data_IF_745913865005
#
_entry.id   IF_745913865005
#
_cell.length_a   1.000
_cell.length_b   1.000
_cell.length_c   1.000
_cell.angle_alpha   90.00
_cell.angle_beta   90.00
_cell.angle_gamma   90.00
#
_symmetry.space_group_name_H-M   'P 1'
#
loop_
_entity.id
_entity.type
_entity.pdbx_description
1 polymer ?
#
# COMPACT_ATOMS: atom_id res chain seq x y z
N UNK A 1 16.80 10.07 -3.79
CA UNK A 1 16.54 9.02 -3.20
C UNK A 1 17.11 9.04 -1.78
N UNK A 2 16.16 9.01 -1.00
CA UNK A 2 16.69 9.74 0.87
C UNK A 2 16.39 8.40 1.52
N UNK A 3 16.77 8.38 2.30
CA UNK A 3 16.54 7.62 3.60
C UNK A 3 15.35 7.84 4.37
N UNK A 4 14.12 7.21 4.57
CA UNK A 4 13.31 7.75 6.08
C UNK A 4 13.01 6.80 6.90
N UNK A 5 13.47 7.55 7.36
CA UNK A 5 13.25 7.06 9.42
C UNK A 5 12.08 7.52 10.25
N UNK A 6 11.24 6.03 10.24
CA UNK A 6 9.94 6.63 10.86
C UNK A 6 10.47 6.52 12.55
N UNK A 7 10.47 6.83 13.81
CA UNK A 7 10.60 7.22 14.50
C UNK A 7 9.83 7.13 15.80
N UNK A 8 9.88 6.76 17.09
CA UNK A 8 9.06 6.81 18.05
C UNK A 8 9.91 7.12 19.29
N UNK A 9 9.24 8.40 19.78
CA UNK A 9 9.94 8.45 21.26
C UNK A 9 9.43 9.15 21.99
N UNK A 10 9.24 9.14 23.46
CA UNK A 10 8.51 9.21 24.66
C UNK A 10 7.68 10.38 24.65
N UNK A 11 6.30 10.73 25.17
CA UNK A 11 5.73 11.78 25.41
C UNK A 11 6.09 12.25 25.90
N UNK A 12 6.93 13.49 26.04
CA UNK A 12 7.72 14.27 26.54
C UNK A 12 7.46 15.79 26.33
N UNK A 13 7.36 16.79 27.32
CA UNK A 13 7.56 18.65 26.60
C UNK A 13 8.44 18.46 25.62
N UNK A 14 10.00 17.97 26.30
CA UNK A 14 10.87 18.21 25.89
C UNK A 14 11.31 18.14 23.95
N UNK A 15 11.21 16.61 23.84
CA UNK A 15 10.84 16.01 22.86
C UNK A 15 10.00 16.57 21.35
N UNK A 16 9.08 17.12 22.51
CA UNK A 16 7.68 17.97 21.40
C UNK A 16 8.54 19.52 20.83
N UNK A 17 9.10 20.44 21.82
CA UNK A 17 9.56 20.85 22.19
C UNK A 17 10.84 21.02 20.74
N UNK A 18 11.29 19.83 20.69
CA UNK A 18 12.50 20.05 19.96
C UNK A 18 12.81 19.02 18.33
N UNK A 19 11.06 18.68 18.60
CA UNK A 19 10.67 18.71 17.35
C UNK A 19 9.70 19.79 16.49
N UNK A 20 9.54 20.39 17.41
CA UNK A 20 8.79 21.67 16.89
C UNK A 20 9.81 22.58 16.32
N UNK A 21 10.90 22.47 17.01
CA UNK A 21 12.16 23.57 16.78
C UNK A 21 12.59 22.88 15.17
N UNK A 22 12.72 21.87 15.12
CA UNK A 22 13.51 21.32 13.54
C UNK A 22 11.91 21.42 12.72
N UNK A 23 10.89 21.45 12.71
CA UNK A 23 10.00 21.70 12.24
C UNK A 23 9.51 20.55 11.71
N UNK A 24 9.51 19.62 12.23
CA UNK A 24 9.29 18.19 12.09
C UNK A 24 7.73 17.64 12.27
N UNK A 25 6.72 17.32 11.66
CA UNK A 25 5.24 17.06 12.49
C UNK A 25 5.26 15.91 12.77
N UNK A 26 4.47 15.27 13.58
CA UNK A 26 4.31 14.88 14.52
C UNK A 26 3.16 14.37 14.92
N UNK A 27 2.90 12.77 15.25
CA UNK A 27 1.77 11.94 15.28
C UNK A 27 1.38 11.83 17.28
N UNK A 28 0.55 11.03 17.74
CA UNK A 28 0.21 10.90 18.87
C UNK A 28 -0.43 9.04 18.40
N UNK A 29 0.50 8.16 19.57
CA UNK A 29 -0.06 6.65 19.48
C UNK A 29 0.08 6.02 21.06
N UNK A 30 -0.93 5.46 20.99
CA UNK A 30 -0.83 4.78 22.08
C UNK A 30 -0.20 3.12 21.90
N UNK A 31 1.02 3.00 22.54
CA UNK A 31 1.72 1.42 21.98
C UNK A 31 0.69 0.59 23.09
N UNK A 32 1.45 -0.70 23.42
CA UNK A 32 0.85 -1.69 24.07
C UNK A 32 1.24 -1.81 24.99
N UNK A 33 1.94 -1.10 26.02
CA UNK A 33 2.03 -0.55 27.18
C UNK A 33 0.87 0.31 28.12
N UNK A 34 0.46 0.58 27.03
CA UNK A 34 -0.49 1.60 27.42
C UNK A 34 -0.69 3.07 27.48
N UNK A 35 1.37 3.12 26.87
CA UNK A 35 1.42 4.80 27.22
C UNK A 35 1.46 5.42 25.78
N UNK A 36 1.22 6.79 25.80
CA UNK A 36 1.40 7.25 24.54
C UNK A 36 2.78 8.00 24.36
N UNK A 37 2.98 7.70 22.76
CA UNK A 37 4.26 7.87 22.02
C UNK A 37 4.06 8.95 20.89
N UNK A 38 4.87 9.64 21.09
CA UNK A 38 5.22 10.48 19.88
C UNK A 38 5.60 9.60 18.35
N UNK A 39 5.42 10.08 17.27
CA UNK A 39 5.57 9.67 15.87
C UNK A 39 5.96 9.98 15.21
N UNK A 40 6.59 9.88 14.17
CA UNK A 40 7.30 10.89 12.97
C UNK A 40 8.02 10.31 11.98
N UNK A 41 8.04 10.84 11.33
CA UNK A 41 9.14 10.78 9.85
C UNK A 41 10.38 11.40 10.17
N UNK A 42 11.11 11.61 9.72
CA UNK A 42 12.35 12.13 8.75
C UNK A 42 12.91 11.53 8.03
N UNK A 43 13.82 12.64 6.89
CA UNK A 43 14.80 12.24 5.90
C UNK A 43 15.91 12.38 6.53
N UNK A 44 16.95 11.64 5.48
CA UNK A 44 17.94 11.92 5.67
C UNK A 44 18.79 12.53 5.16
N UNK A 45 18.31 13.77 4.62
CA UNK A 45 18.74 14.58 3.52
C UNK A 45 18.20 15.84 4.88
N UNK A 46 17.48 16.06 5.86
CA UNK A 46 16.97 17.12 6.70
C UNK A 46 17.75 17.41 7.76
N UNK A 47 18.50 18.16 7.86
CA UNK A 47 19.58 19.09 8.52
C UNK A 47 19.65 18.87 9.42
N UNK A 48 18.68 18.52 10.31
CA UNK A 48 18.70 17.74 12.24
C UNK A 48 17.90 16.08 11.95
N UNK A 49 18.72 15.38 11.14
CA UNK A 49 18.51 14.25 10.44
C UNK A 49 19.23 13.32 12.15
N UNK A 50 20.43 13.72 12.20
CA UNK A 50 21.03 12.80 13.30
C UNK A 50 21.16 13.56 14.62
N UNK A 51 20.18 15.05 15.13
CA UNK A 51 19.63 15.27 15.80
C UNK A 51 18.47 14.88 16.81
N UNK A 52 17.69 14.25 15.64
CA UNK A 52 16.38 13.15 16.12
C UNK A 52 16.66 11.85 16.93
N UNK A 53 18.32 11.63 16.82
CA UNK A 53 18.03 10.22 17.64
C UNK A 53 18.46 10.42 18.54
N UNK A 54 19.14 11.99 19.37
CA UNK A 54 19.60 12.17 20.63
C UNK A 54 17.91 13.01 21.53
N UNK A 55 16.94 12.75 20.73
CA UNK A 55 15.68 12.90 21.82
C UNK A 55 15.34 11.85 22.92
N UNK A 56 14.81 12.05 23.97
CA UNK A 56 14.96 10.88 24.86
C UNK A 56 14.36 9.84 24.69
N UNK A 57 14.79 8.83 24.81
CA UNK A 57 14.10 7.46 24.33
C UNK A 57 13.58 7.22 23.16
N UNK A 58 14.46 7.64 22.01
CA UNK A 58 14.19 7.77 20.34
C UNK A 58 14.39 6.61 20.37
N UNK A 59 13.43 5.86 19.88
CA UNK A 59 13.75 4.45 18.39
C UNK A 59 13.20 4.73 17.20
N UNK A 60 14.29 3.70 16.65
CA UNK A 60 13.70 3.24 15.05
C UNK A 60 12.45 2.77 15.26
N UNK A 61 11.98 2.76 14.39
CA UNK A 61 10.20 1.58 14.23
C UNK A 61 10.80 0.99 13.01
N UNK A 62 11.09 1.65 11.98
CA UNK A 62 10.98 1.05 10.59
C UNK A 62 11.91 2.24 9.51
N UNK A 63 12.71 2.04 8.89
CA UNK A 63 13.50 2.55 7.92
C UNK A 63 13.28 2.13 6.28
N UNK A 64 12.87 3.18 5.78
CA UNK A 64 12.38 3.04 4.07
C UNK A 64 13.07 4.04 2.93
N UNK A 65 12.85 3.63 1.75
CA UNK A 65 13.25 5.00 1.27
C UNK A 65 12.02 5.75 0.81
N UNK A 66 12.65 7.06 0.83
CA UNK A 66 11.63 7.78 0.55
C UNK A 66 12.11 8.56 -1.13
N UNK A 67 11.05 9.27 -1.76
CA UNK A 67 12.02 9.97 -3.17
C UNK A 67 10.83 11.23 -3.33
N UNK A 68 11.54 12.28 -3.77
CA UNK A 68 11.23 13.36 -3.60
C UNK A 68 9.74 13.62 -4.87
N UNK A 69 9.17 14.21 -4.73
CA UNK A 69 8.34 14.91 -5.66
C UNK A 69 8.97 14.87 -7.20
N UNK A 70 9.92 15.62 -7.37
CA UNK A 70 10.77 15.00 -8.58
C UNK A 70 10.83 14.13 -9.22
N UNK A 71 11.54 13.01 -8.29
CA UNK A 71 11.41 11.91 -8.29
C UNK A 71 10.34 10.92 -8.72
N UNK A 72 9.44 10.85 -8.09
CA UNK A 72 8.32 10.50 -8.53
C UNK A 72 7.26 11.48 -9.62
N UNK A 73 7.68 12.76 -9.98
CA UNK A 73 6.77 12.98 -11.41
C UNK A 73 7.91 12.71 -12.54
N UNK A 74 8.85 12.70 -12.28
CA UNK A 74 9.87 12.45 -13.57
C UNK A 74 9.57 10.41 -13.65
N UNK A 75 8.85 9.99 -13.02
CA UNK A 75 8.56 8.48 -13.23
C UNK A 75 7.40 7.88 -14.41
N UNK A 76 7.45 7.31 -15.39
CA UNK A 76 6.40 6.89 -15.86
C UNK A 76 5.32 6.13 -14.90
N UNK A 77 5.88 5.14 -14.80
CA UNK A 77 5.48 4.08 -13.91
C UNK A 77 5.50 4.17 -12.39
N UNK A 78 4.49 4.32 -11.12
CA UNK A 78 4.79 3.84 -9.99
C UNK A 78 4.16 2.58 -9.19
N UNK A 79 4.95 2.08 -8.19
CA UNK A 79 3.94 1.15 -7.41
C UNK A 79 3.39 1.86 -6.70
N UNK A 80 2.14 1.62 -6.19
CA UNK A 80 1.33 2.18 -5.21
C UNK A 80 1.03 1.26 -4.39
N UNK A 81 1.14 2.50 -2.89
CA UNK A 81 0.22 0.89 -1.78
C UNK A 81 -0.03 2.22 -0.35
N UNK A 82 -1.25 1.33 0.35
CA UNK A 82 -2.04 1.90 1.48
C UNK A 82 -1.36 2.13 2.86
N UNK A 83 -0.85 2.97 3.01
CA UNK A 83 -0.43 3.29 4.71
C UNK A 83 -1.57 3.20 5.79
N UNK A 84 -2.74 3.53 5.14
CA UNK A 84 -3.56 3.11 6.60
C UNK A 84 -4.60 2.08 6.54
N UNK A 85 -4.10 1.31 7.35
CA UNK A 85 -4.83 -0.13 7.65
C UNK A 85 -6.04 0.72 8.63
N UNK A 86 -7.00 0.60 7.91
CA UNK A 86 -8.19 0.54 8.89
C UNK A 86 -9.36 -0.10 9.23
N UNK A 87 -9.72 -0.99 8.08
CA UNK A 87 -10.54 -2.13 8.06
C UNK A 87 -10.64 -3.17 8.57
N UNK A 88 -11.26 -3.69 10.34
CA UNK A 88 -11.33 -4.71 10.57
C UNK A 88 -11.89 -5.82 9.67
N UNK A 89 -11.55 -6.60 8.46
CA UNK A 89 -12.17 -7.45 7.86
C UNK A 89 -12.77 -8.66 8.19
N UNK A 90 -13.79 -9.11 9.39
CA UNK A 90 -13.82 -10.04 10.38
C UNK A 90 -14.60 -11.11 9.75
N UNK A 91 -14.59 -10.53 8.56
CA UNK A 91 -15.79 -11.95 7.96
C UNK A 91 -14.81 -12.04 6.57
N UNK A 92 -13.88 -12.62 6.93
CA UNK A 92 -13.19 -13.00 4.93
C UNK A 92 -13.35 -14.17 4.59
N UNK A 93 -14.10 -15.42 5.46
CA UNK A 93 -15.16 -16.89 4.70
C UNK A 93 -16.13 -16.57 4.08
N UNK A 94 -16.34 -15.28 3.87
CA UNK A 94 -17.84 -14.98 3.37
C UNK A 94 -17.61 -14.51 2.08
N UNK A 95 -16.21 -13.32 1.95
CA UNK A 95 -16.18 -12.69 1.18
C UNK A 95 -15.00 -13.57 0.26
N UNK A 96 -14.14 -14.61 0.32
CA UNK A 96 -13.00 -14.95 -0.23
C UNK A 96 -13.40 -16.61 -0.20
N UNK A 97 -12.93 -16.95 -1.06
CA UNK A 97 -12.87 -18.57 -1.63
C UNK A 97 -10.99 -18.80 -1.54
N UNK A 98 -10.90 -19.79 -0.26
CA UNK A 98 -9.37 -19.61 -0.13
C UNK A 98 -9.20 -21.51 -0.75
N UNK A 99 -8.71 -21.15 -1.96
CA UNK A 99 -7.92 -22.27 -2.76
C UNK A 99 -6.96 -23.26 -1.53
N UNK A 100 -7.16 -24.21 -0.88
CA UNK A 100 -6.12 -24.54 -0.62
C UNK A 100 -5.47 -25.22 -1.20
N UNK A 101 -4.31 -25.71 -1.21
CA UNK A 101 -2.88 -26.34 -1.85
C UNK A 101 -3.67 -28.02 -1.78
N UNK A 102 -3.74 -28.80 -2.80
CA UNK A 102 -4.65 -29.90 -2.43
C UNK A 102 -4.10 -31.43 -1.67
N UNK A 103 -2.62 -30.63 -1.59
CA UNK A 103 -2.01 -31.71 -0.50
C UNK A 103 -1.70 -31.08 0.85
N UNK A 104 -2.18 -30.01 1.14
CA UNK A 104 -1.91 -29.44 2.09
C UNK A 104 -2.89 -28.50 3.18
N UNK A 105 -2.80 -29.14 4.77
CA UNK A 105 -3.78 -28.49 5.17
C UNK A 105 -3.04 -26.74 5.54
N UNK A 106 -2.04 -26.96 5.52
CA UNK A 106 -1.40 -25.48 6.65
C UNK A 106 -0.64 -24.68 5.58
N UNK A 107 -0.36 -24.73 4.21
CA UNK A 107 0.83 -23.99 3.58
C UNK A 107 -0.12 -23.39 2.77
N UNK A 108 -0.18 -21.90 2.09
CA UNK A 108 -0.69 -21.27 1.12
C UNK A 108 -2.29 -21.53 0.80
N UNK A 109 -2.92 -20.35 1.28
CA UNK A 109 -3.92 -20.52 0.54
C UNK A 109 -4.31 -19.21 -0.66
N UNK A 110 -5.01 -19.36 -1.82
CA UNK A 110 -4.83 -18.40 -2.47
C UNK A 110 -6.19 -17.89 -2.37
N UNK A 111 -6.58 -16.93 -2.38
CA UNK A 111 -7.43 -15.86 -1.52
C UNK A 111 -8.11 -15.51 -2.94
N UNK A 112 -9.37 -16.04 -3.25
CA UNK A 112 -9.83 -15.37 -4.57
C UNK A 112 -11.56 -14.77 -4.03
N UNK A 113 -11.32 -13.55 -4.06
CA UNK A 113 -12.94 -12.51 -3.99
C UNK A 113 -13.85 -13.04 -4.90
N UNK A 114 -14.93 -13.73 -3.66
CA UNK A 114 -16.19 -14.44 -4.76
C UNK A 114 -17.62 -13.67 -4.07
N UNK A 115 -17.35 -12.65 -3.48
CA UNK A 115 -18.62 -11.77 -2.94
C UNK A 115 -17.88 -10.43 -2.79
N UNK A 116 -18.74 -9.26 -2.62
CA UNK A 116 -18.04 -7.84 -1.86
C UNK A 116 -17.70 -7.86 -0.06
N UNK A 117 -17.10 -7.39 0.03
CA UNK A 117 -16.69 -6.78 1.26
C UNK A 117 -17.93 -6.43 2.39
N UNK A 118 -17.96 -6.81 3.44
CA UNK A 118 -18.86 -6.48 4.18
C UNK A 118 -18.38 -5.80 5.57
N UNK A 119 -18.92 -4.84 5.75
CA UNK A 119 -18.96 -3.39 6.49
C UNK A 119 -19.62 -3.50 7.77
N UNK A 120 -19.38 -3.09 9.13
CA UNK A 120 -20.21 -3.33 10.23
C UNK A 120 -20.42 -2.04 10.64
N UNK A 121 -19.53 -1.14 10.14
CA UNK A 121 -19.60 -0.03 10.56
C UNK A 121 -19.40 1.45 9.12
N UNK A 122 -19.67 2.40 9.45
CA UNK A 122 -19.87 3.32 8.80
C UNK A 122 -18.10 4.13 8.79
N UNK A 123 -17.66 4.26 7.45
CA UNK A 123 -16.32 4.63 7.30
C UNK A 123 -16.41 6.42 7.29
N UNK A 124 -15.66 6.84 8.39
CA UNK A 124 -15.00 8.07 8.80
C UNK A 124 -14.01 8.66 7.96
N UNK A 125 -14.27 9.22 6.97
CA UNK A 125 -13.39 9.78 6.34
C UNK A 125 -13.09 11.17 6.72
N UNK A 126 -11.72 11.35 6.95
CA UNK A 126 -11.32 12.57 7.39
C UNK A 126 -10.61 13.37 6.31
N UNK A 127 -10.56 14.54 6.83
CA UNK A 127 -10.28 15.56 5.41
C UNK A 127 -8.80 15.21 4.79
N UNK A 128 -8.42 14.54 3.41
CA UNK A 128 -7.38 14.67 2.64
C UNK A 128 -6.96 13.29 3.39
N UNK A 129 -8.25 12.01 3.47
CA UNK A 129 -7.86 10.62 3.38
C UNK A 129 -9.23 10.28 3.09
N UNK A 130 -8.75 9.88 1.76
CA UNK A 130 -9.52 8.97 1.05
C UNK A 130 -9.31 7.93 0.73
N UNK A 131 -8.52 7.02 0.75
CA UNK A 131 -7.91 5.75 0.71
C UNK A 131 -7.68 4.71 2.07
N UNK A 132 -8.24 3.99 2.52
CA UNK A 132 -7.18 3.09 3.42
C UNK A 132 -7.54 1.72 3.02
N UNK A 133 -7.01 0.93 3.76
CA UNK A 133 -7.13 -0.49 3.58
C UNK A 133 -7.52 -1.22 4.51
N UNK A 134 -7.02 -2.44 3.86
CA UNK A 134 -7.85 -3.70 5.14
C UNK A 134 -6.47 -3.97 5.81
N UNK A 135 -6.87 -4.22 7.49
CA UNK A 135 -6.12 -4.75 8.52
C UNK A 135 -5.82 -6.64 8.17
N UNK A 136 -5.00 -7.10 8.58
CA UNK A 136 -4.85 -8.80 8.50
C UNK A 136 -4.44 -9.61 6.76
N UNK A 137 -4.03 -8.52 5.84
CA UNK A 137 -3.61 -9.02 4.67
C UNK A 137 -3.33 -9.00 3.57
N UNK A 138 -4.79 -8.55 3.11
CA UNK A 138 -5.03 -8.29 1.43
C UNK A 138 -4.45 -6.64 1.21
N UNK A 139 -4.23 -6.59 0.15
CA UNK A 139 -3.45 -5.50 -0.15
C UNK A 139 -4.51 -4.56 -0.90
N UNK A 140 -5.69 -5.09 -0.69
CA UNK A 140 -6.98 -4.59 -1.18
C UNK A 140 -7.10 -3.10 -0.47
N UNK A 141 -7.23 -2.00 -1.53
CA UNK A 141 -7.29 -0.75 -1.25
C UNK A 141 -9.19 0.12 -1.37
N UNK A 142 -9.77 0.23 -0.40
CA UNK A 142 -10.75 1.20 -0.44
C UNK A 142 -11.02 2.72 -0.32
N UNK A 143 -11.27 3.18 -1.15
CA UNK A 143 -11.91 4.64 -1.56
C UNK A 143 -13.14 5.13 -1.15
N UNK A 144 -12.88 6.73 -1.08
CA UNK A 144 -14.44 7.43 -0.87
C UNK A 144 -14.93 7.67 -1.96
N UNK A 145 -16.29 8.60 -2.15
CA UNK A 145 -17.31 8.98 -3.00
C UNK A 145 -16.44 9.80 -3.69
N UNK A 146 -15.74 10.59 -2.90
CA UNK A 146 -14.94 11.66 -3.61
C UNK A 146 -13.91 11.19 -4.50
N UNK A 147 -12.86 9.90 -3.86
CA UNK A 147 -12.09 9.63 -4.66
C UNK A 147 -12.93 8.87 -6.47
N UNK A 148 -13.78 8.01 -6.01
CA UNK A 148 -14.57 7.56 -6.80
C UNK A 148 -14.62 8.78 -7.95
N UNK A 149 -15.62 9.99 -7.69
CA UNK A 149 -15.57 10.79 -8.95
C UNK A 149 -14.58 11.53 -9.21
N UNK A 150 -13.48 11.54 -8.60
CA UNK A 150 -12.33 12.16 -9.07
C UNK A 150 -11.41 11.34 -10.21
N UNK A 151 -11.61 9.90 -10.02
CA UNK A 151 -10.92 9.15 -11.11
C UNK A 151 -12.10 8.77 -12.41
N UNK A 152 -13.50 8.70 -12.76
CA UNK A 152 -14.04 8.98 -13.27
C UNK A 152 -13.79 10.36 -14.33
N UNK A 153 -14.02 11.13 -13.32
CA UNK A 153 -13.90 12.42 -14.05
C UNK A 153 -12.30 12.97 -14.52
N UNK A 154 -11.61 12.19 -14.46
CA UNK A 154 -10.27 12.25 -14.80
C UNK A 154 -10.28 10.64 -16.03
N UNK A 155 -11.03 10.64 -16.54
CA UNK A 155 -11.19 8.98 -17.19
C UNK A 155 -10.26 7.93 -17.01
N UNK A 156 -9.78 7.93 -15.87
CA UNK A 156 -8.70 7.00 -15.70
C UNK A 156 -9.15 5.38 -15.82
N UNK A 157 -7.91 4.78 -16.64
CA UNK A 157 -8.55 3.20 -17.46
C UNK A 157 -7.66 2.57 -16.57
N UNK A 158 -8.42 1.28 -16.09
CA UNK A 158 -8.03 -0.02 -15.15
C UNK A 158 -8.00 -0.05 -13.87
N UNK A 159 -8.98 1.04 -13.57
CA UNK A 159 -9.76 0.83 -12.35
C UNK A 159 -11.16 0.73 -12.70
N UNK A 160 -11.79 -0.25 -11.98
CA UNK A 160 -13.62 -0.20 -11.28
C UNK A 160 -13.61 0.19 -9.63
N UNK A 161 -14.68 0.24 -9.09
CA UNK A 161 -15.38 0.66 -8.29
C UNK A 161 -16.13 -0.32 -7.18
N UNK A 162 -15.66 -1.46 -7.15
CA UNK A 162 -16.51 -2.17 -6.84
C UNK A 162 -17.32 -1.86 -5.46
N UNK A 163 -18.43 -2.93 -4.89
CA UNK A 163 -19.29 -2.20 -4.16
C UNK A 163 -19.16 -3.12 -3.14
N UNK A 164 -19.02 -2.12 -2.09
CA UNK A 164 -19.08 -2.98 -0.65
C UNK A 164 -20.67 -2.60 0.27
N UNK A 165 -20.34 -4.01 0.86
CA UNK A 165 -21.86 -4.31 1.66
C UNK A 165 -22.15 -3.97 3.27
N UNK A 166 -23.40 -3.82 3.46
CA UNK A 166 -23.69 -4.07 5.14
C UNK A 166 -23.85 -5.24 5.36
N UNK A 167 -24.41 -5.30 6.65
CA UNK A 167 -24.74 -6.60 7.56
C UNK A 167 -25.67 -7.50 6.55
N UNK A 168 -26.61 -6.07 6.21
CA UNK A 168 -28.03 -6.83 6.12
C UNK A 168 -28.41 -7.49 4.40
N UNK A 169 -26.46 -7.05 3.62
CA UNK A 169 -26.92 -7.36 2.33
C UNK A 169 -27.19 -6.12 1.43
N UNK A 170 -27.16 -4.81 1.86
CA UNK A 170 -27.59 -3.92 0.94
C UNK A 170 -26.10 -3.02 0.96
N UNK A 171 -25.94 -2.57 -0.12
CA UNK A 171 -24.86 -1.80 -1.12
C UNK A 171 -24.57 -0.95 -0.32
N UNK A 172 -23.52 -0.36 0.09
CA UNK A 172 -23.00 1.13 0.51
C UNK A 172 -22.61 2.28 -0.16
N UNK A 173 -23.14 3.16 -0.10
CA UNK A 173 -22.78 4.69 -0.99
C UNK A 173 -21.53 5.23 -0.26
N UNK A 174 -20.91 5.28 0.91
CA UNK A 174 -20.13 5.64 1.68
C UNK A 174 -18.71 5.03 1.46
N UNK A 175 -18.60 4.01 0.81
CA UNK A 175 -17.06 3.33 -0.01
C UNK A 175 -17.15 2.61 -0.59
N UNK A 176 -16.46 2.60 -1.30
CA UNK A 176 -15.96 1.59 -2.68
C UNK A 176 -14.81 1.02 -2.33
N UNK A 177 -14.57 -0.57 -3.10
CA UNK A 177 -13.23 -1.05 -3.17
C UNK A 177 -12.74 -1.00 -4.10
N UNK A 178 -11.70 -0.35 -4.27
CA UNK A 178 -11.16 0.26 -5.64
C UNK A 178 -10.43 -1.74 -6.56
N UNK A 179 -11.00 -1.63 -7.63
CA UNK A 179 -10.72 -3.10 -8.34
C UNK A 179 -10.13 -2.76 -9.41
N UNK A 180 -8.56 -2.99 -9.81
CA UNK A 180 -8.09 -2.73 -10.77
C UNK A 180 -8.49 -4.15 -11.64
N UNK A 181 -8.64 -3.57 -13.22
CA UNK A 181 -9.57 -4.17 -13.89
C UNK A 181 -8.18 -5.17 -15.14
N UNK A 182 -6.96 -4.34 -14.99
CA UNK A 182 -5.79 -5.41 -15.90
C UNK A 182 -5.03 -6.01 -15.34
N UNK A 183 -4.63 -7.24 -15.45
CA UNK A 183 -3.53 -7.72 -14.87
C UNK A 183 -2.08 -8.09 -15.49
N UNK A 184 -0.85 -7.70 -15.12
CA UNK A 184 0.14 -7.57 -15.56
C UNK A 184 1.16 -9.27 -15.09
N UNK A 185 1.05 -10.09 -16.41
CA UNK A 185 2.23 -11.08 -16.21
C UNK A 185 3.47 -10.21 -15.52
N UNK A 186 3.85 -11.80 -15.30
CA UNK A 186 5.25 -11.00 -14.59
C UNK A 186 6.27 -11.19 -15.40
N UNK A 187 6.16 -11.14 -16.84
CA UNK A 187 7.30 -11.19 -18.06
C UNK A 187 7.11 -9.55 -18.43
N UNK A 188 6.23 -8.88 -17.68
CA UNK A 188 5.99 -7.09 -17.60
C UNK A 188 6.87 -6.69 -16.94
N UNK A 189 7.22 -7.55 -15.92
CA UNK A 189 8.27 -6.63 -15.04
C UNK A 189 9.76 -6.82 -14.53
N UNK A 190 10.62 -6.29 -14.72
CA UNK A 190 11.87 -6.43 -14.19
C UNK A 190 12.42 -6.31 -12.80
N UNK A 191 13.25 -7.43 -12.82
CA UNK A 191 13.90 -7.02 -11.41
C UNK A 191 15.60 -7.26 -11.28
N UNK A 192 16.53 -6.11 -10.98
CA UNK A 192 17.76 -6.91 -11.15
C UNK A 192 18.39 -7.98 -10.48
N UNK A 193 18.23 -8.54 -9.74
CA UNK A 193 18.27 -10.11 -8.80
C UNK A 193 17.73 -10.69 -9.52
N UNK A 194 16.77 -10.86 -10.50
CA UNK A 194 15.68 -11.30 -10.60
C UNK A 194 14.62 -12.00 -9.66
N UNK A 195 13.98 -12.58 -10.16
CA UNK A 195 13.18 -13.55 -9.57
C UNK A 195 13.48 -15.09 -9.20
N UNK A 196 13.00 -15.67 -7.93
CA UNK A 196 12.83 -17.03 -7.83
C UNK A 196 11.39 -17.39 -7.88
N UNK A 197 11.37 -18.54 -8.27
CA UNK A 197 10.18 -19.49 -8.42
C UNK A 197 10.66 -20.75 -7.48
N UNK A 198 9.59 -20.81 -6.40
CA UNK A 198 10.13 -21.78 -5.78
C UNK A 198 8.39 -22.28 -6.04
N UNK A 199 8.90 -23.53 -6.40
CA UNK A 199 7.25 -24.27 -6.28
C UNK A 199 6.90 -24.53 -4.69
N UNK A 200 5.73 -24.39 -4.61
CA UNK A 200 4.86 -24.77 -3.48
C UNK A 200 5.50 -26.49 -3.30
N UNK A 201 5.85 -26.29 -2.45
CA UNK A 201 6.21 -27.81 -1.93
C UNK A 201 5.47 -28.91 -2.41
N UNK A 202 4.19 -29.01 -1.94
CA UNK A 202 3.61 -29.77 -1.40
C UNK A 202 2.35 -29.93 -2.87
N UNK A 203 2.00 -28.95 -3.49
CA UNK A 203 1.21 -29.66 -5.29
C UNK A 203 2.16 -29.28 -6.27
N UNK A 204 3.41 -28.27 -6.11
CA UNK A 204 4.64 -28.27 -7.22
C UNK A 204 4.76 -26.79 -7.63
N UNK A 205 2.91 -26.24 -7.55
CA UNK A 205 2.73 -25.15 -8.66
C UNK A 205 3.90 -24.16 -8.77
N UNK A 206 4.33 -23.30 -9.51
CA UNK A 206 4.98 -22.30 -9.64
C UNK A 206 4.53 -21.00 -8.97
N UNK A 207 5.43 -20.08 -7.94
CA UNK A 207 5.04 -19.03 -7.89
C UNK A 207 6.22 -18.20 -7.94
N UNK A 208 5.49 -16.65 -8.10
CA UNK A 208 6.68 -15.67 -8.75
C UNK A 208 6.71 -14.87 -7.18
N UNK A 209 8.29 -15.20 -6.83
CA UNK A 209 8.56 -14.49 -5.93
C UNK A 209 10.09 -13.62 -5.93
N UNK A 210 10.05 -12.21 -4.98
CA UNK A 210 10.84 -11.25 -5.20
C UNK A 210 11.77 -12.31 -4.32
N UNK A 211 13.24 -12.23 -4.96
CA UNK A 211 14.87 -12.53 -4.88
C UNK A 211 15.56 -11.95 -3.38
N UNK A 212 14.72 -11.01 -2.62
CA UNK A 212 14.89 -10.57 -1.41
C UNK A 212 13.79 -9.72 -0.41
N UNK A 213 14.41 -8.93 -0.19
CA UNK A 213 13.22 -8.82 1.84
C UNK A 213 12.67 -7.40 1.00
N UNK A 214 11.33 -7.23 1.79
CA UNK A 214 10.03 -6.47 0.99
C UNK A 214 10.35 -5.21 1.02
N UNK A 215 12.17 -4.67 1.61
CA UNK A 215 12.58 -2.71 1.63
C UNK A 215 12.93 -2.43 0.52
N UNK A 216 13.11 -3.95 -0.69
CA UNK A 216 14.01 -3.55 -2.13
C UNK A 216 12.77 -3.37 -3.27
N UNK A 217 11.68 -3.40 -2.82
CA UNK A 217 10.50 -2.95 -4.32
C UNK A 217 10.50 -1.38 -5.12
N UNK A 218 11.86 -1.00 -4.58
CA UNK A 218 12.25 0.54 -5.25
C UNK A 218 13.32 0.01 -6.79
N UNK A 219 13.82 -1.25 -6.68
CA UNK A 219 14.36 -1.69 -7.39
C UNK A 219 13.49 -2.46 -8.15
N UNK A 220 12.45 -2.62 -8.61
CA UNK A 220 11.39 -2.69 -9.34
C UNK A 220 10.87 -2.31 -10.56
N UNK A 221 11.15 -2.53 -11.90
CA UNK A 221 11.15 -2.10 -13.38
C UNK A 221 9.49 -2.91 -13.95
N UNK A 222 9.51 -1.82 -15.06
CA UNK A 222 8.54 -2.23 -15.79
C UNK A 222 8.93 -2.50 -17.15
N UNK A 223 8.71 -2.96 -17.83
CA UNK A 223 8.92 -3.43 -19.30
C UNK A 223 7.97 -2.75 -20.30
N UNK A 224 8.10 -1.48 -20.70
CA UNK A 224 6.78 -0.51 -21.38
C UNK A 224 6.42 -1.38 -22.61
N UNK A 225 7.03 -2.23 -23.49
CA UNK A 225 6.65 -2.93 -24.69
C UNK A 225 5.16 -3.94 -24.40
N UNK A 226 5.34 -4.46 -23.19
CA UNK A 226 4.66 -5.47 -22.12
C UNK A 226 3.50 -5.04 -21.81
N UNK A 227 3.52 -3.62 -21.20
CA UNK A 227 2.17 -3.24 -20.86
C UNK A 227 0.95 -3.37 -21.42
N UNK A 228 -0.15 -3.25 -21.45
CA UNK A 228 -1.00 -3.35 -21.99
C UNK A 228 -1.56 -1.56 -22.23
N UNK A 229 -1.56 -1.44 -23.72
CA UNK A 229 -1.21 -0.27 -23.75
C UNK A 229 -3.15 0.38 -23.89
N UNK A 230 -3.28 2.01 -23.57
CA UNK A 230 -4.06 3.17 -23.05
C UNK A 230 -4.62 2.57 -21.81
N UNK A 231 -3.61 1.77 -20.84
CA UNK A 231 -4.41 1.74 -19.03
C UNK A 231 -3.25 2.31 -18.56
N UNK A 232 -4.03 2.99 -17.48
CA UNK A 232 -3.49 3.72 -16.45
C UNK A 232 -3.14 3.08 -15.29
N UNK A 233 -3.65 2.07 -14.96
CA UNK A 233 -3.34 1.26 -13.85
C UNK A 233 -3.77 -0.64 -13.76
N UNK A 234 -2.76 -1.59 -13.18
CA UNK A 234 -2.57 -2.26 -13.35
C UNK A 234 -2.46 -3.34 -11.55
N UNK A 235 -3.06 -4.48 -11.55
CA UNK A 235 -2.52 -5.40 -10.23
C UNK A 235 -1.67 -6.41 -11.14
N UNK A 236 -0.79 -6.70 -10.26
CA UNK A 236 0.11 -8.19 -10.66
C UNK A 236 -1.07 -9.44 -10.73
N UNK A 237 -0.30 -10.30 -11.50
CA UNK A 237 -1.18 -11.96 -10.97
C UNK A 237 -1.81 -12.51 -9.95
N UNK A 238 -2.12 -13.25 -9.15
CA UNK A 238 -2.91 -13.52 -7.91
C UNK A 238 -1.63 -14.39 -7.58
N UNK A 239 -0.51 -14.94 -8.40
CA UNK A 239 0.77 -15.73 -7.89
C UNK A 239 1.66 -15.16 -7.49
N UNK A 240 1.91 -13.63 -7.97
CA UNK A 240 3.05 -12.88 -7.66
C UNK A 240 4.50 -12.49 -6.24
N UNK A 241 3.40 -13.79 -5.05
CA UNK A 241 3.65 -13.06 -4.27
C UNK A 241 3.69 -14.11 -2.78
N UNK A 242 4.25 -14.66 -1.82
CA UNK A 242 3.68 -15.46 -0.57
C UNK A 242 2.31 -14.96 -0.29
N UNK A 243 1.50 -15.78 0.03
CA UNK A 243 0.32 -15.76 0.33
C UNK A 243 -0.57 -15.04 -0.74
N UNK A 244 -0.31 -14.81 -2.09
CA UNK A 244 -0.92 -14.08 -3.07
C UNK A 244 -1.53 -13.11 -3.15
N UNK A 245 -0.40 -12.34 -2.49
CA UNK A 245 -0.61 -10.44 -2.32
C UNK A 245 -0.11 -10.06 -3.40
N UNK A 246 -0.71 -9.27 -3.91
CA UNK A 246 -1.03 -8.54 -5.32
C UNK A 246 -0.06 -6.92 -5.55
N UNK A 247 0.41 -6.48 -6.34
CA UNK A 247 1.43 -5.28 -6.50
C UNK A 247 0.60 -4.36 -7.33
N UNK A 248 -0.06 -2.86 -7.03
CA UNK A 248 -0.46 -2.46 -7.84
C UNK A 248 0.62 -1.64 -8.37
N UNK A 249 0.18 -1.02 -9.94
CA UNK A 249 1.06 -0.36 -10.63
C UNK A 249 0.46 0.81 -11.58
N UNK A 250 0.71 1.94 -10.78
CA UNK A 250 -0.02 2.83 -11.51
C UNK A 250 0.73 3.96 -12.28
N UNK A 251 -0.05 4.73 -13.58
CA UNK A 251 0.81 5.74 -14.28
C UNK A 251 0.78 7.31 -13.90
N UNK A 252 1.50 8.25 -14.00
CA UNK A 252 1.18 9.32 -13.46
C UNK A 252 0.00 10.06 -13.52
N UNK A 253 -1.01 9.57 -14.39
CA UNK A 253 -2.12 10.27 -14.26
C UNK A 253 -3.10 9.73 -13.28
N UNK A 254 -2.87 8.58 -12.69
CA UNK A 254 -3.62 7.99 -11.57
C UNK A 254 -3.20 9.33 -10.01
N UNK A 255 -1.21 8.87 -10.23
CA UNK A 255 -0.73 9.23 -9.56
C UNK A 255 -1.57 11.37 -9.18
N UNK A 256 -1.96 12.26 -10.28
CA UNK A 256 -1.96 13.10 -10.57
C UNK A 256 -3.61 13.45 -9.80
N UNK A 257 -4.30 12.62 -10.18
CA UNK A 257 -5.72 12.22 -9.82
C UNK A 257 -5.39 12.09 -8.16
N UNK A 258 -4.61 11.06 -7.44
CA UNK A 258 -4.45 11.58 -5.67
C UNK A 258 -3.44 12.72 -5.73
N UNK A 259 -2.40 13.35 -6.06
CA UNK A 259 -2.02 14.03 -5.52
C UNK A 259 -2.84 15.67 -5.36
N UNK A 260 -3.93 16.00 -6.44
CA UNK A 260 -4.99 16.75 -6.65
C UNK A 260 -5.89 16.90 -5.37
N UNK A 261 -6.80 15.24 -4.94
CA UNK A 261 -7.18 15.26 -3.45
C UNK A 261 -6.32 15.59 -2.00
N UNK A 262 -4.77 15.89 -2.29
CA UNK A 262 -4.04 16.05 -1.54
C UNK A 262 -4.13 14.91 -0.76
N UNK A 263 -4.23 13.97 -0.95
CA UNK A 263 -4.45 12.37 -0.32
C UNK A 263 -3.08 12.28 0.30
N UNK A 264 -2.79 11.76 1.75
CA UNK A 264 -1.63 11.72 2.33
C UNK A 264 -1.48 10.02 3.09
N UNK A 265 -2.65 9.00 2.79
CA UNK A 265 -2.93 7.46 3.16
C UNK A 265 -1.70 6.89 1.87
N UNK A 266 -2.15 7.32 0.67
CA UNK A 266 -1.14 6.26 -0.51
C UNK A 266 0.27 6.69 -0.53
N UNK A 267 1.12 6.01 -0.78
CA UNK A 267 2.58 5.65 -0.95
C UNK A 267 2.65 5.47 -2.29
N UNK A 268 3.49 6.12 -2.58
CA UNK A 268 4.36 5.94 -4.64
C UNK A 268 5.59 5.32 -4.01
N UNK A 269 6.18 4.56 -5.17
CA UNK A 269 7.64 4.85 -5.29
C UNK A 269 8.05 4.34 -6.80
N UNK A 270 8.64 4.90 -7.12
CA UNK A 270 9.13 5.54 -8.39
C UNK A 270 9.85 3.88 -9.37
N UNK A 271 9.08 3.32 -10.50
CA UNK A 271 9.45 2.23 -11.64
C UNK A 271 10.49 2.43 -12.14
N UNK A 272 11.75 1.59 -12.17
CA UNK A 272 12.01 1.98 -13.74
C UNK A 272 11.25 1.15 -14.59
N UNK A 273 11.62 2.03 -15.84
CA UNK A 273 11.21 1.38 -17.58
C UNK A 273 12.06 1.07 -18.33
N UNK A 274 12.18 -0.03 -18.74
CA UNK A 274 12.86 -0.80 -19.66
C UNK A 274 12.26 -0.66 -20.64
#
# INVERSE_FOLDING_TARGET
MQILSHLYCDNIPENKKDLDNFLIDYEFYTGYDNKEYISFEVSSDNENFERVFELKNCKIGMTRYGFSDEELDSAKWLYMDSKCKKFDINEDIDTFEFEMCPKSENIYHYKRQINPYVLTSRVKWKPKNNFYSAYGGGDDIFCSPEAVSQFKQNNVIGIDFGVVNRKDGTARDDVYQMLFTEKLSREALCFPRGFIHPCCRICGEELTHLNMPTTLWYMMGVIEDKLPKNVDAFMTEDKFREHGQQVFIVSQKVRSVIKNMNERNIDFIPLKTV
#
